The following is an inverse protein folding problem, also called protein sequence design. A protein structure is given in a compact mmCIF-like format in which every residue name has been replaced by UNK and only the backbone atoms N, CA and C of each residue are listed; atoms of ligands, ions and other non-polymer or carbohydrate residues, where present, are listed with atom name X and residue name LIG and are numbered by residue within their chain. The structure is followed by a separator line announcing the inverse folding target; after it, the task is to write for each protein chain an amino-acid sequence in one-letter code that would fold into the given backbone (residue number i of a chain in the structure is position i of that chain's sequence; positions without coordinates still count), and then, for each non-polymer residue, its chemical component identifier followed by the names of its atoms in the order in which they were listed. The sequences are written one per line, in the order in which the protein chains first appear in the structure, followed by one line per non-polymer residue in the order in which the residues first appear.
data_IF_586126570133
#
_entry.id   IF_586126570133
#
_cell.length_a   1.000
_cell.length_b   1.000
_cell.length_c   1.000
_cell.angle_alpha   90.00
_cell.angle_beta   90.00
_cell.angle_gamma   90.00
#
_symmetry.space_group_name_H-M   'P 1'
#
loop_
_entity.id
_entity.type
_entity.pdbx_description
1 polymer ?
#
# COMPACT_ATOMS: atom_id res chain seq x y z
N UNK A 1 -1.63 5.40 -19.45
CA UNK A 1 -0.96 5.47 -18.27
C UNK A 1 -0.94 3.90 -18.11
N UNK A 2 -0.08 3.05 -18.48
CA UNK A 2 0.32 1.87 -18.33
C UNK A 2 1.02 1.30 -16.86
N UNK A 3 -0.24 1.49 -15.75
CA UNK A 3 0.20 1.27 -14.11
C UNK A 3 -0.31 0.05 -13.90
N UNK A 4 0.60 -1.03 -13.98
CA UNK A 4 0.94 -2.45 -13.08
C UNK A 4 0.10 -2.15 -11.66
N UNK A 5 -1.29 -2.48 -11.77
CA UNK A 5 -1.57 -2.49 -10.24
C UNK A 5 -1.44 -4.25 -9.66
N UNK A 6 -1.37 -4.21 -8.31
CA UNK A 6 -1.70 -5.46 -7.36
C UNK A 6 -3.22 -5.56 -6.97
N UNK A 7 -3.89 -6.32 -7.23
CA UNK A 7 -5.34 -6.22 -6.15
C UNK A 7 -4.75 -6.97 -5.12
N UNK A 8 -5.26 -6.96 -3.51
CA UNK A 8 -5.68 -7.45 -2.50
C UNK A 8 -6.75 -7.31 -2.52
N UNK A 9 -7.64 -8.74 -1.76
CA UNK A 9 -9.10 -9.28 -1.55
C UNK A 9 -8.53 -10.26 -0.01
N UNK A 10 -9.71 -9.90 0.77
CA UNK A 10 -10.19 -10.26 1.80
C UNK A 10 -9.49 -10.24 2.99
N UNK A 11 -9.73 -9.18 3.65
CA UNK A 11 -10.46 -9.24 5.12
C UNK A 11 -11.79 -9.48 5.49
N UNK A 12 -12.60 -9.37 4.76
CA UNK A 12 -14.00 -9.57 4.88
C UNK A 12 -14.90 -9.78 3.47
N UNK A 13 -15.34 -10.83 3.95
CA UNK A 13 -16.08 -11.50 2.98
C UNK A 13 -17.44 -10.49 2.90
N UNK A 14 -17.69 -9.66 1.97
CA UNK A 14 -18.92 -9.35 1.47
C UNK A 14 -19.78 -10.01 0.64
N UNK A 15 -21.20 -10.73 1.53
CA UNK A 15 -21.94 -11.26 1.16
C UNK A 15 -22.77 -10.91 0.02
N UNK A 16 -22.33 -11.82 -0.91
CA UNK A 16 -23.03 -11.12 -2.28
C UNK A 16 -22.54 -10.96 -3.50
N UNK A 17 -22.52 -12.35 -4.18
CA UNK A 17 -22.28 -12.11 -5.66
C UNK A 17 -20.72 -12.55 -5.87
N UNK A 18 -20.15 -14.07 -6.22
CA UNK A 18 -19.10 -14.09 -6.33
C UNK A 18 -17.92 -14.08 -5.11
N UNK A 19 -18.27 -14.24 -4.16
CA UNK A 19 -17.13 -14.51 -3.01
C UNK A 19 -15.83 -14.88 -3.32
N UNK A 20 -15.95 -15.77 -3.96
CA UNK A 20 -14.58 -16.45 -4.22
C UNK A 20 -13.77 -15.71 -5.24
N UNK A 21 -14.60 -15.25 -6.48
CA UNK A 21 -13.55 -14.34 -7.07
C UNK A 21 -14.38 -13.04 -7.55
N UNK A 22 -14.07 -11.95 -6.39
CA UNK A 22 -14.22 -10.69 -6.91
C UNK A 22 -13.50 -9.94 -7.51
N UNK A 23 -14.34 -9.42 -8.34
CA UNK A 23 -13.63 -8.95 -9.47
C UNK A 23 -13.70 -6.54 -9.16
N UNK A 24 -14.52 -6.40 -8.67
CA UNK A 24 -15.01 -5.04 -8.08
C UNK A 24 -13.53 -4.22 -8.30
N UNK A 25 -12.62 -4.44 -7.46
CA UNK A 25 -11.89 -3.94 -6.70
C UNK A 25 -10.97 -3.87 -8.70
N UNK A 26 -10.49 -5.28 -9.14
CA UNK A 26 -10.13 -5.28 -10.30
C UNK A 26 -10.70 -4.33 -11.42
N UNK A 27 -11.63 -4.59 -11.48
CA UNK A 27 -12.54 -2.99 -12.77
C UNK A 27 -12.33 -1.89 -12.42
N UNK A 28 -12.37 -1.70 -11.00
CA UNK A 28 -11.82 0.05 -10.58
C UNK A 28 -11.02 0.15 -11.37
N UNK A 29 -9.55 -0.66 -10.72
CA UNK A 29 -8.11 -0.30 -11.17
C UNK A 29 -8.69 -0.13 -13.22
N UNK A 30 -9.06 -1.33 -13.51
CA UNK A 30 -8.88 -0.87 -15.04
C UNK A 30 -9.68 0.57 -15.39
N UNK A 31 -10.65 0.44 -15.20
CA UNK A 31 -11.40 1.81 -14.71
C UNK A 31 -10.67 2.98 -14.97
N UNK A 32 -9.65 2.86 -13.93
CA UNK A 32 -8.76 3.88 -13.72
C UNK A 32 -7.49 3.89 -14.63
N UNK A 33 -7.07 3.20 -15.46
CA UNK A 33 -6.41 3.08 -16.51
C UNK A 33 -5.43 2.25 -16.26
N UNK A 34 -5.42 1.15 -15.26
CA UNK A 34 -4.15 0.52 -14.41
C UNK A 34 -4.58 -0.78 -15.25
N UNK A 35 -3.40 -1.69 -14.77
CA UNK A 35 -3.48 -3.08 -15.45
C UNK A 35 -3.46 -3.64 -14.15
N UNK A 36 -4.32 -4.88 -14.03
CA UNK A 36 -4.39 -5.81 -12.87
C UNK A 36 -3.35 -7.34 -12.98
N UNK A 37 -2.93 -7.34 -12.36
CA UNK A 37 -1.58 -8.45 -12.32
C UNK A 37 -2.39 -9.20 -11.78
N UNK A 38 -2.49 -10.63 -12.04
CA UNK A 38 -2.57 -11.84 -11.41
C UNK A 38 -1.68 -12.41 -10.55
N UNK A 39 -1.79 -13.19 -9.53
CA UNK A 39 -0.44 -13.50 -8.76
C UNK A 39 -0.97 -14.50 -8.00
N UNK A 40 -0.55 -15.69 -7.62
CA UNK A 40 -0.96 -16.89 -6.90
C UNK A 40 -2.04 -16.31 -5.56
N UNK A 41 -0.85 -15.39 -4.97
CA UNK A 41 -1.18 -15.16 -3.25
C UNK A 41 -2.13 -13.89 -2.91
N UNK A 42 -2.89 -13.66 -4.29
CA UNK A 42 -3.76 -12.54 -4.70
C UNK A 42 -4.65 -12.32 -3.28
N UNK A 43 -5.18 -13.53 -3.63
CA UNK A 43 -6.41 -13.70 -2.59
C UNK A 43 -6.35 -14.36 -1.28
N UNK A 44 -5.44 -14.65 -0.59
CA UNK A 44 -4.83 -14.90 0.18
C UNK A 44 -5.02 -13.50 1.57
N UNK A 45 -5.32 -13.75 2.80
CA UNK A 45 -4.95 -12.79 3.70
C UNK A 45 -3.68 -12.15 3.86
N UNK A 46 -3.29 -10.96 4.27
CA UNK A 46 -2.02 -10.24 4.66
C UNK A 46 -1.50 -10.92 5.81
N UNK A 47 -2.25 -11.24 6.67
CA UNK A 47 -1.79 -11.79 7.60
C UNK A 47 -1.90 -10.70 8.99
N UNK A 48 -2.69 -9.70 9.16
CA UNK A 48 -3.31 -8.58 9.85
C UNK A 48 -4.36 -9.03 10.85
N UNK A 49 -4.46 -10.31 10.94
CA UNK A 49 -5.91 -10.60 11.68
C UNK A 49 -5.26 -10.43 13.20
N UNK A 50 -6.42 -9.43 14.06
CA UNK A 50 -6.16 -8.77 15.07
C UNK A 50 -6.19 -10.06 16.05
N UNK A 51 -6.67 -11.43 15.76
CA UNK A 51 -5.91 -12.54 17.27
C UNK A 51 -4.13 -12.85 16.31
N UNK A 52 -3.80 -13.01 15.33
CA UNK A 52 -2.66 -13.58 14.90
C UNK A 52 -1.32 -12.28 15.07
N UNK A 53 -2.11 -11.02 14.86
CA UNK A 53 -0.51 -9.71 14.84
C UNK A 53 -0.60 -9.35 16.21
N UNK A 54 -1.90 -8.95 17.05
CA UNK A 54 -1.45 -8.65 18.30
C UNK A 54 -1.48 -9.88 19.61
N UNK A 55 -1.51 -11.09 19.23
CA UNK A 55 -0.83 -11.90 20.00
C UNK A 55 0.26 -12.69 19.82
N UNK A 56 1.50 -11.76 20.71
CA UNK A 56 2.33 -12.26 20.38
C UNK A 56 3.07 -13.61 19.61
N UNK A 57 2.68 -14.46 20.43
CA UNK A 57 2.59 -16.27 20.01
C UNK A 57 2.37 -16.34 18.46
N UNK A 58 1.21 -15.72 17.83
CA UNK A 58 0.73 -16.32 16.99
C UNK A 58 1.52 -14.63 15.49
N UNK A 59 2.49 -14.07 16.26
CA UNK A 59 2.96 -13.16 15.35
C UNK A 59 3.82 -13.54 14.08
N UNK A 60 4.49 -14.60 13.70
CA UNK A 60 5.15 -15.31 13.00
C UNK A 60 4.12 -15.65 12.02
N UNK A 61 2.87 -15.99 11.88
CA UNK A 61 2.17 -16.29 11.22
C UNK A 61 1.53 -14.93 10.13
N UNK A 62 1.66 -14.62 10.82
CA UNK A 62 1.15 -12.65 10.05
C UNK A 62 2.36 -12.56 9.52
N UNK A 63 3.88 -12.87 10.12
CA UNK A 63 5.04 -12.55 9.23
C UNK A 63 5.09 -13.55 8.10
N UNK A 64 4.58 -14.60 8.05
CA UNK A 64 4.85 -15.49 7.23
C UNK A 64 4.05 -15.33 5.87
N UNK A 65 2.63 -14.82 6.32
CA UNK A 65 1.34 -14.44 5.05
C UNK A 65 1.61 -13.91 4.55
N UNK A 66 2.32 -12.50 4.82
CA UNK A 66 2.46 -10.91 4.41
C UNK A 66 4.35 -11.46 3.68
N UNK A 67 5.37 -12.29 4.09
CA UNK A 67 6.42 -12.39 3.04
C UNK A 67 5.87 -13.22 1.94
N UNK A 68 5.30 -13.95 1.89
CA UNK A 68 4.66 -15.55 1.14
C UNK A 68 3.93 -14.16 0.06
N UNK A 69 3.03 -13.37 0.28
CA UNK A 69 2.88 -12.47 -0.40
C UNK A 69 3.64 -11.41 -1.33
N UNK A 70 4.75 -10.95 -0.85
CA UNK A 70 5.46 -10.04 -1.34
C UNK A 70 6.08 -10.76 -2.89
N UNK A 71 6.87 -12.13 -1.86
CA UNK A 71 7.69 -13.74 -2.50
C UNK A 71 6.86 -14.00 -4.09
N UNK A 72 4.95 -13.53 -3.99
CA UNK A 72 4.56 -14.56 -4.77
C UNK A 72 4.41 -13.23 -6.16
N UNK A 73 4.67 -11.85 -5.51
CA UNK A 73 4.13 -10.78 -6.21
C UNK A 73 5.48 -10.23 -7.32
N UNK A 74 6.98 -10.54 -6.91
CA UNK A 74 8.16 -9.98 -7.26
C UNK A 74 8.18 -10.31 -8.14
N UNK A 75 8.00 -11.80 -9.16
CA UNK A 75 8.37 -11.75 -10.46
C UNK A 75 7.44 -11.23 -11.46
N UNK A 76 6.37 -10.14 -10.76
CA UNK A 76 5.76 -9.42 -11.91
C UNK A 76 5.93 -7.91 -11.66
N UNK A 77 7.00 -7.39 -10.51
CA UNK A 77 7.12 -6.32 -10.90
C UNK A 77 6.25 -5.25 -10.77
N UNK A 78 5.48 -5.11 -9.56
CA UNK A 78 4.15 -4.41 -9.62
C UNK A 78 4.34 -2.77 -9.53
N UNK A 79 3.55 -2.11 -9.79
CA UNK A 79 3.92 -0.44 -9.09
C UNK A 79 3.82 -0.27 -8.02
N UNK A 80 2.36 -0.97 -7.97
CA UNK A 80 1.77 -0.10 -6.59
C UNK A 80 0.84 -1.80 -6.16
N UNK A 81 0.01 -1.97 -4.67
CA UNK A 81 -0.56 -2.59 -4.38
C UNK A 81 -1.72 -2.00 -3.63
N UNK A 82 -2.92 -1.84 -4.53
CA UNK A 82 -4.39 -1.67 -3.88
C UNK A 82 -4.90 -2.40 -3.44
N UNK A 83 -5.32 -1.98 -2.03
CA UNK A 83 -6.55 -2.80 -1.27
C UNK A 83 -7.75 -2.22 -0.46
N UNK A 84 -9.02 -2.70 -0.17
CA UNK A 84 -10.26 -2.19 0.29
C UNK A 84 -9.83 -1.88 1.88
N UNK A 85 -8.86 -2.92 2.81
CA UNK A 85 -8.73 -3.29 3.93
C UNK A 85 -7.74 -2.26 4.70
N UNK A 86 -8.04 -0.94 5.58
CA UNK A 86 -7.28 -0.29 5.79
C UNK A 86 -6.26 -0.96 7.00
N UNK A 87 -6.68 -2.28 7.51
CA UNK A 87 -5.63 -2.95 8.16
C UNK A 87 -4.62 -3.65 7.10
N UNK A 88 -4.73 -4.25 5.72
CA UNK A 88 -3.93 -4.73 4.83
C UNK A 88 -3.07 -2.84 4.39
N UNK A 89 -3.77 -2.14 4.19
CA UNK A 89 -2.96 -1.23 3.94
C UNK A 89 -2.09 -0.85 5.01
N UNK A 90 -1.93 -0.53 5.84
CA UNK A 90 -1.41 -0.47 7.27
C UNK A 90 -0.05 -1.05 7.46
N UNK A 91 -0.08 -2.46 7.22
CA UNK A 91 0.34 -3.94 7.43
C UNK A 91 1.27 -3.79 6.59
N UNK A 92 0.42 -3.88 5.47
CA UNK A 92 1.83 -4.11 4.11
C UNK A 92 2.78 -3.34 3.76
N UNK A 93 2.33 -1.73 4.25
CA UNK A 93 3.00 -0.67 3.97
C UNK A 93 4.01 -0.71 4.76
N UNK A 94 4.00 -1.42 5.93
CA UNK A 94 5.26 -1.35 7.20
C UNK A 94 6.16 -2.79 7.09
N UNK A 95 5.35 -3.62 6.82
CA UNK A 95 6.33 -4.90 7.44
C UNK A 95 7.07 -5.04 6.08
N UNK A 96 6.87 -4.37 4.63
CA UNK A 96 7.77 -4.50 3.69
C UNK A 96 9.31 -3.78 4.26
N UNK A 97 9.64 -3.09 5.01
CA UNK A 97 10.67 -2.63 6.41
C UNK A 97 11.00 -3.40 7.04
N UNK A 98 10.15 -3.89 7.78
CA UNK A 98 10.48 -4.97 8.92
C UNK A 98 10.92 -6.46 8.69
N UNK A 99 10.19 -6.97 7.72
CA UNK A 99 11.42 -7.71 6.34
C UNK A 99 12.17 -7.69 5.64
N UNK A 100 12.66 -6.28 5.16
CA UNK A 100 13.86 -5.99 4.73
C UNK A 100 14.90 -5.73 6.27
N UNK A 101 14.77 -5.28 7.53
CA UNK A 101 15.50 -5.28 8.45
C UNK A 101 16.14 -6.78 8.84
N UNK A 102 14.82 -7.63 9.12
CA UNK A 102 14.87 -9.11 9.71
C UNK A 102 15.37 -9.85 8.68
N UNK A 103 15.56 -9.79 7.71
CA UNK A 103 16.03 -10.91 6.34
C UNK A 103 17.34 -10.02 5.73
N UNK A 104 17.35 -8.75 5.30
CA UNK A 104 18.09 -8.17 4.50
C UNK A 104 17.53 -8.33 2.69
N UNK A 105 16.34 -8.94 3.09
CA UNK A 105 15.50 -8.59 1.39
C UNK A 105 14.64 -7.26 1.69
N UNK A 106 14.85 -6.75 0.47
CA UNK A 106 13.76 -5.85 -0.20
C UNK A 106 13.12 -5.73 -1.56
N UNK A 107 11.57 -5.16 -1.45
CA UNK A 107 10.66 -5.21 -2.32
C UNK A 107 10.62 -4.36 -3.33
N UNK A 108 9.58 -4.61 -4.13
CA UNK A 108 10.16 -3.33 -5.09
C UNK A 108 10.87 -3.20 -6.40
N UNK A 109 10.76 -2.73 -7.48
CA UNK A 109 11.54 -2.16 -8.58
C UNK A 109 13.39 -1.69 -8.36
N UNK A 110 13.15 -1.01 -7.25
CA UNK A 110 14.45 -0.30 -6.76
C UNK A 110 14.75 -0.42 -5.30
N UNK A 111 13.80 -1.57 -4.48
CA UNK A 111 14.50 -1.89 -3.53
C UNK A 111 13.41 -1.26 -2.02
N UNK A 112 12.83 -0.12 -2.35
CA UNK A 112 12.44 0.57 -2.01
C UNK A 112 10.93 0.89 -1.31
N UNK A 113 10.86 -0.53 -1.44
CA UNK A 113 8.81 -1.07 -0.85
C UNK A 113 8.71 -1.54 -2.43
N UNK A 114 7.36 -1.85 -2.39
CA UNK A 114 5.76 -1.51 -3.49
C UNK A 114 5.57 -0.62 -2.55
N UNK A 115 4.60 0.60 -3.13
CA UNK A 115 3.33 1.38 -2.55
C UNK A 115 2.04 0.75 -2.41
N UNK A 116 1.94 0.77 -1.25
CA UNK A 116 0.22 0.00 -0.73
C UNK A 116 -0.43 1.04 -0.36
N UNK A 117 -1.71 1.35 -1.60
CA UNK A 117 -2.57 2.35 -1.30
C UNK A 117 -4.08 1.65 -1.29
N UNK A 118 -4.68 2.58 -0.61
CA UNK A 118 -6.17 2.31 -0.78
C UNK A 118 -7.01 2.73 -1.97
N UNK A 119 -8.03 2.06 -2.15
CA UNK A 119 -8.59 2.38 -3.15
C UNK A 119 -9.35 3.61 -3.64
N UNK A 120 -9.49 4.14 -2.04
CA UNK A 120 -9.79 5.80 -1.80
C UNK A 120 -9.28 6.79 -2.89
N UNK A 121 -7.58 6.41 -1.88
CA UNK A 121 -6.38 7.03 -2.28
C UNK A 121 -5.95 6.90 -4.12
N UNK A 122 -6.04 5.96 -4.29
CA UNK A 122 -6.79 5.76 -5.99
C UNK A 122 -7.00 6.41 -6.74
N UNK A 123 -8.20 6.36 -6.20
CA UNK A 123 -9.71 7.47 -7.00
C UNK A 123 -9.28 8.66 -6.49
N UNK A 124 -8.91 9.37 -5.16
CA UNK A 124 -8.66 10.72 -5.23
C UNK A 124 -8.27 10.87 -6.30
N UNK A 125 -6.35 10.75 -6.10
CA UNK A 125 -5.68 10.84 -7.25
C UNK A 125 -6.19 10.95 -8.54
N UNK A 126 -6.47 9.69 -8.98
CA UNK A 126 -7.11 9.75 -10.40
C UNK A 126 -8.43 10.97 -10.79
N UNK A 127 -9.19 11.59 -9.57
CA UNK A 127 -9.77 12.25 -10.04
C UNK A 127 -9.18 14.26 -9.67
N UNK A 128 -7.93 13.82 -9.77
CA UNK A 128 -7.06 15.38 -9.18
C UNK A 128 -7.15 15.88 -7.71
N UNK A 129 -7.57 15.09 -6.69
CA UNK A 129 -7.20 15.35 -5.36
C UNK A 129 -5.45 15.69 -5.14
N UNK A 130 -5.37 16.57 -4.24
CA UNK A 130 -3.80 16.79 -4.00
C UNK A 130 -3.37 15.24 -3.40
N UNK A 131 -2.46 14.98 -3.42
CA UNK A 131 -1.70 14.09 -2.78
C UNK A 131 -1.28 13.97 -0.72
N UNK A 132 -1.35 15.22 -0.72
CA UNK A 132 -1.32 15.43 0.63
C UNK A 132 -2.56 15.55 1.10
N UNK A 133 -3.83 15.50 0.62
CA UNK A 133 -5.10 15.36 1.12
C UNK A 133 -5.56 13.97 0.98
N UNK A 134 -4.44 13.36 -0.01
CA UNK A 134 -5.33 12.01 -0.31
C UNK A 134 -4.40 10.99 0.84
N UNK A 135 -3.28 11.57 1.88
CA UNK A 135 -2.59 11.06 2.94
C UNK A 135 -0.77 10.20 2.09
N UNK A 136 -0.56 10.99 1.34
CA UNK A 136 0.45 9.95 0.69
C UNK A 136 1.64 10.23 1.16
N UNK A 137 2.07 11.14 1.91
CA UNK A 137 2.97 11.30 3.20
C UNK A 137 2.99 10.44 4.36
N UNK A 138 1.72 9.82 4.84
CA UNK A 138 1.53 9.22 5.65
C UNK A 138 2.08 7.69 5.51
N UNK A 139 2.73 7.38 4.47
CA UNK A 139 3.02 5.94 3.85
C UNK A 139 4.33 5.37 4.20
N UNK A 140 4.74 4.29 4.52
CA UNK A 140 6.18 4.25 4.83
C UNK A 140 7.16 3.46 3.82
N UNK A 141 6.19 3.29 2.96
CA UNK A 141 7.23 3.10 1.51
C UNK A 141 7.26 4.04 0.83
N UNK A 142 8.14 4.26 -0.26
CA UNK A 142 8.36 5.49 -1.04
C UNK A 142 7.39 5.20 -1.99
N UNK A 143 6.14 7.01 -2.12
CA UNK A 143 5.33 6.82 -2.70
C UNK A 143 5.76 7.76 -4.45
N UNK A 144 6.45 8.70 -4.21
CA UNK A 144 7.58 9.77 -5.57
C UNK A 144 7.63 8.93 -7.04
N UNK A 145 8.27 8.00 -6.60
CA UNK A 145 8.06 6.75 -7.71
C UNK A 145 6.86 6.85 -8.69
N UNK A 146 5.65 6.26 -8.08
CA UNK A 146 4.36 6.08 -8.56
C UNK A 146 3.59 7.18 -8.45
N UNK A 147 3.85 8.20 -7.85
CA UNK A 147 2.99 9.30 -8.19
C UNK A 147 3.65 9.82 -9.45
N UNK A 148 5.05 10.19 -9.47
CA UNK A 148 5.58 10.51 -11.04
C UNK A 148 4.82 10.00 -12.40
N UNK A 149 5.20 8.46 -12.25
CA UNK A 149 4.42 7.65 -12.99
C UNK A 149 3.05 8.08 -13.38
N UNK A 150 2.50 8.61 -12.60
CA UNK A 150 0.84 9.25 -12.92
C UNK A 150 1.13 10.28 -13.34
N UNK A 151 1.34 10.93 -13.36
CA UNK A 151 2.13 12.18 -13.60
C UNK A 151 1.18 13.06 -12.51
N UNK A 152 1.32 12.94 -11.34
CA UNK A 152 0.99 13.65 -10.49
C UNK A 152 2.10 14.25 -9.46
N UNK A 153 2.01 15.79 -9.17
CA UNK A 153 2.56 16.58 -8.83
C UNK A 153 3.20 15.95 -7.10
N UNK A 154 4.03 16.17 -6.36
CA UNK A 154 3.99 15.94 -5.46
C UNK A 154 5.56 16.76 -4.76
N UNK A 155 4.78 17.35 -3.60
CA UNK A 155 6.43 17.76 -2.63
C UNK A 155 6.06 17.10 -1.73
N UNK A 156 6.65 16.14 -0.59
CA UNK A 156 7.03 15.51 0.17
C UNK A 156 7.43 16.54 1.53
N UNK A 157 7.70 17.89 1.16
CA UNK A 157 8.05 18.70 2.16
C UNK A 157 6.83 19.52 2.39
N UNK A 158 6.06 19.52 1.82
CA UNK A 158 4.47 20.44 2.09
C UNK A 158 4.34 20.35 3.60
N UNK A 159 3.70 21.96 4.13
CA UNK A 159 3.65 21.88 5.40
C UNK A 159 1.83 22.23 5.37
N UNK A 160 1.09 21.29 6.36
CA UNK A 160 0.18 21.93 6.55
C UNK A 160 0.06 23.95 6.92
N UNK A 161 -1.33 23.92 6.63
CA UNK A 161 -1.54 25.47 6.76
C UNK A 161 -2.80 25.21 7.96
N UNK A 162 -2.84 25.80 8.66
CA UNK A 162 -3.36 26.11 9.39
C UNK A 162 -4.98 26.81 8.67
N UNK A 163 -6.24 27.05 9.68
CA UNK A 163 -7.56 28.27 9.24
C UNK A 163 -6.58 29.43 8.68
N UNK A 164 -5.57 29.76 9.30
CA UNK A 164 -5.52 31.23 9.18
C UNK A 164 -4.04 31.30 8.39
N UNK A 165 -3.79 30.46 8.16
CA UNK A 165 -2.53 30.55 6.90
C UNK A 165 -1.22 29.98 7.51
N UNK A 166 -1.12 29.53 8.79
CA UNK A 166 -0.21 29.41 10.10
C UNK A 166 0.15 27.78 9.58
N UNK A 167 1.65 27.69 9.27
CA UNK A 167 2.43 26.50 9.10
C UNK A 167 2.43 26.08 10.40
N UNK A 168 1.48 24.38 10.27
CA UNK A 168 1.11 23.43 11.65
C UNK A 168 2.44 22.65 11.41
N UNK A 169 3.64 22.86 10.70
CA UNK A 169 4.65 22.08 10.67
C UNK A 169 4.39 20.42 9.22
N UNK A 170 5.40 19.77 9.25
CA UNK A 170 5.06 18.43 8.42
C UNK A 170 4.23 17.89 9.74
N UNK A 171 3.43 17.04 9.18
CA UNK A 171 2.60 16.14 9.73
C UNK A 171 3.94 14.76 10.42
N UNK A 172 4.09 14.59 11.62
CA UNK A 172 4.50 13.36 11.80
C UNK A 172 4.47 12.23 10.94
N UNK A 173 5.41 12.36 9.97
CA UNK A 173 4.78 10.88 8.83
C UNK A 173 5.76 9.91 10.12
N UNK A 174 4.98 8.86 9.71
CA UNK A 174 5.47 7.58 10.26
C UNK A 174 6.73 7.20 9.61
N UNK A 175 7.49 7.63 8.35
CA UNK A 175 8.48 7.18 8.21
C UNK A 175 9.75 7.37 9.37
N UNK A 176 10.10 5.73 9.64
CA UNK A 176 11.06 6.10 10.74
C UNK A 176 12.74 6.54 9.65
N UNK A 177 12.35 8.18 10.22
CA UNK A 177 13.54 8.36 9.42
C UNK A 177 14.79 7.57 10.40
N UNK A 178 15.60 6.47 9.50
CA UNK A 178 16.53 5.77 10.00
C UNK A 178 17.74 7.06 10.39
N UNK A 179 17.49 8.05 11.19
CA UNK A 179 18.59 8.93 11.39
C UNK A 179 19.69 8.21 11.56
N UNK A 180 20.69 7.62 10.90
CA UNK A 180 21.48 6.93 10.97
C UNK A 180 22.39 8.16 11.30
N UNK A 181 22.33 8.31 12.95
CA UNK A 181 23.82 9.09 13.37
C UNK A 181 24.83 8.69 13.00
#
# INVERSE_FOLDING_TARGET
LTTSAVTMQKCFQARGLVAEYPQVLAGLVEAFGGEVIDYPERRHCCGFGFRQYFVQANRGYSISASKKKFESMEPFQPDFIITNCPGCNYFMDRWQYALGEMEGKTYGQNGEGIPVLTYEEVAGLVLGFDPWEMGMQMHQTDVEPLLKKMGVEYDPNQKYKGPNGEDLGVPMSPRFVNEKA
#
